data_IF_421363790667
#
_entry.id   IF_421363790667
#
_cell.length_a   1.000
_cell.length_b   1.000
_cell.length_c   1.000
_cell.angle_alpha   90.00
_cell.angle_beta   90.00
_cell.angle_gamma   90.00
#
_symmetry.space_group_name_H-M   'P 1'
#
loop_
_entity.id
_entity.type
_entity.pdbx_description
1 polymer ?
#
# COMPACT_ATOMS: atom_id res chain seq x y z
N UNK A 1 -14.94 -18.15 -13.86
CA UNK A 1 -14.43 -16.90 -14.22
C UNK A 1 -13.67 -16.25 -13.03
N UNK A 2 -12.62 -16.09 -13.34
CA UNK A 2 -11.98 -15.40 -11.95
C UNK A 2 -12.50 -14.04 -12.07
N UNK A 3 -13.13 -13.74 -10.99
CA UNK A 3 -13.93 -12.54 -10.79
C UNK A 3 -13.07 -11.74 -9.77
N UNK A 4 -12.65 -10.36 -10.49
CA UNK A 4 -12.35 -9.25 -9.92
C UNK A 4 -12.82 -8.92 -8.47
N UNK A 5 -11.72 -8.69 -7.53
CA UNK A 5 -12.94 -7.88 -6.37
C UNK A 5 -12.19 -6.65 -6.27
N UNK A 6 -13.03 -5.67 -6.21
CA UNK A 6 -12.73 -4.11 -6.06
C UNK A 6 -13.18 -4.04 -4.10
N UNK A 7 -11.53 -2.56 -4.03
CA UNK A 7 -11.96 -2.68 -2.88
C UNK A 7 -11.44 -1.11 -2.57
N UNK A 8 -12.33 -0.28 -1.54
CA UNK A 8 -12.15 1.03 -1.38
C UNK A 8 -11.91 0.75 0.39
N UNK A 9 -10.87 1.17 0.68
CA UNK A 9 -10.17 1.01 2.16
C UNK A 9 -10.66 2.27 2.75
N UNK A 10 -10.85 2.95 1.97
CA UNK A 10 -10.93 4.75 2.19
C UNK A 10 -9.58 5.31 2.70
N UNK A 11 -9.30 6.52 3.22
CA UNK A 11 -8.57 7.56 3.84
C UNK A 11 -7.56 6.31 5.27
N UNK A 12 -5.94 6.01 4.75
CA UNK A 12 -6.15 5.15 5.83
C UNK A 12 -4.01 5.81 5.87
N UNK A 13 -3.83 5.76 7.51
CA UNK A 13 -2.18 6.15 7.45
C UNK A 13 -1.58 5.12 6.82
N UNK A 14 -0.23 5.65 6.20
CA UNK A 14 0.92 4.78 5.38
C UNK A 14 1.09 3.38 5.87
N UNK A 15 1.15 3.02 6.94
CA UNK A 15 1.96 1.89 7.49
C UNK A 15 0.79 0.66 7.32
N UNK A 16 -0.34 1.37 7.78
CA UNK A 16 -1.90 0.45 7.66
C UNK A 16 -2.02 -0.05 5.90
N UNK A 17 -1.91 1.29 4.88
CA UNK A 17 -1.97 0.85 3.39
C UNK A 17 -0.81 0.01 3.41
N UNK A 18 0.28 -0.14 3.64
CA UNK A 18 1.40 -1.09 3.07
C UNK A 18 1.24 -2.59 3.74
N UNK A 19 0.91 -2.19 4.99
CA UNK A 19 0.88 -3.65 5.40
C UNK A 19 -0.45 -4.33 5.01
N UNK A 20 -1.52 -3.90 4.66
CA UNK A 20 -2.83 -4.37 3.73
C UNK A 20 -2.41 -5.07 2.42
N UNK A 21 -1.30 -4.23 1.80
CA UNK A 21 -0.44 -4.45 0.61
C UNK A 21 0.43 -5.78 0.44
N UNK A 22 0.91 -5.97 2.08
CA UNK A 22 1.30 -6.91 1.60
C UNK A 22 0.90 -8.22 2.13
N UNK A 23 -0.30 -7.96 3.07
CA UNK A 23 -1.54 -9.12 3.13
C UNK A 23 -2.05 -10.12 1.80
N UNK A 24 -2.37 -8.26 1.59
CA UNK A 24 -3.11 -9.24 -0.19
C UNK A 24 -2.30 -9.40 -1.52
N UNK A 25 -1.17 -9.54 -0.84
CA UNK A 25 -0.13 -9.73 -1.79
C UNK A 25 0.43 -11.45 -1.50
N UNK A 26 0.62 -11.69 -0.32
CA UNK A 26 0.80 -12.58 0.20
C UNK A 26 -0.43 -14.00 0.03
N UNK A 27 -1.76 -13.45 0.59
CA UNK A 27 -3.08 -14.20 0.23
C UNK A 27 -3.21 -15.02 -1.10
N UNK A 28 -2.48 -13.57 -2.14
CA UNK A 28 -3.20 -14.13 -3.33
C UNK A 28 -1.81 -15.35 -3.83
N UNK A 29 -0.59 -14.97 -3.49
CA UNK A 29 0.52 -15.73 -3.92
C UNK A 29 0.09 -17.21 -3.06
N UNK A 30 -0.82 -17.14 -2.22
CA UNK A 30 -1.25 -18.54 -1.71
C UNK A 30 -2.38 -19.03 -2.20
N UNK A 31 -2.91 -18.33 -3.32
CA UNK A 31 -4.05 -18.70 -3.79
C UNK A 31 -6.00 -18.21 -2.79
N UNK A 32 -5.52 -17.57 -1.68
CA UNK A 32 -6.63 -17.70 -1.03
C UNK A 32 -7.63 -16.88 -1.05
N UNK A 33 -7.63 -15.38 -1.88
CA UNK A 33 -8.29 -14.73 -2.43
C UNK A 33 -8.31 -13.82 -3.83
N UNK A 34 -9.17 -13.90 -4.39
CA UNK A 34 -9.39 -13.55 -6.32
C UNK A 34 -8.47 -12.03 -6.38
N UNK A 35 -8.15 -12.16 -7.83
CA UNK A 35 -7.04 -11.02 -8.08
C UNK A 35 -7.85 -9.55 -7.79
N UNK A 36 -6.94 -8.71 -6.93
CA UNK A 36 -7.50 -7.60 -6.24
C UNK A 36 -7.22 -6.18 -7.16
N UNK A 37 -8.50 -5.32 -7.21
CA UNK A 37 -8.31 -4.01 -7.63
C UNK A 37 -8.85 -3.39 -6.11
N UNK A 38 -7.31 -2.46 -5.71
CA UNK A 38 -7.56 -1.68 -4.44
C UNK A 38 -7.00 -0.19 -4.60
N UNK A 39 -8.01 0.63 -4.75
CA UNK A 39 -7.86 2.29 -4.23
C UNK A 39 -7.21 2.18 -2.74
N UNK A 40 -5.94 3.36 -2.36
CA UNK A 40 -5.32 3.92 -2.16
C UNK A 40 -5.52 5.31 -1.92
N UNK A 41 -5.55 5.25 -0.27
CA UNK A 41 -5.90 7.19 0.12
C UNK A 41 -4.84 6.80 1.32
N UNK A 42 -3.97 8.04 1.72
CA UNK A 42 -3.06 8.34 2.39
C UNK A 42 -3.59 9.35 3.33
N UNK A 43 -3.38 9.75 4.65
CA UNK A 43 -3.45 10.36 5.24
C UNK A 43 -1.91 10.87 5.03
N UNK A 44 -1.51 12.61 5.71
CA UNK A 44 -0.10 12.95 4.79
C UNK A 44 0.73 12.31 5.06
N UNK A 45 1.74 11.56 4.50
CA UNK A 45 2.72 11.10 4.60
C UNK A 45 3.73 10.85 3.35
N UNK A 46 5.01 10.89 3.85
CA UNK A 46 6.29 10.48 2.61
C UNK A 46 6.34 9.04 2.26
N UNK A 47 6.55 8.37 1.28
CA UNK A 47 6.70 7.22 0.60
C UNK A 47 7.86 7.22 0.12
N UNK A 48 8.68 6.62 0.45
CA UNK A 48 9.84 6.27 0.17
C UNK A 48 10.36 4.61 -0.69
N UNK A 49 11.03 4.86 -2.03
CA UNK A 49 11.30 3.67 -2.77
C UNK A 49 12.17 2.38 -2.10
N UNK A 50 12.12 1.38 -2.18
CA UNK A 50 13.29 0.53 -1.16
C UNK A 50 14.52 1.07 -1.74
N UNK A 51 15.17 1.75 -2.66
CA UNK A 51 16.27 1.93 -2.82
C UNK A 51 16.24 3.15 -2.91
N UNK A 52 15.82 4.28 -2.28
CA UNK A 52 15.86 5.81 -2.15
C UNK A 52 15.97 6.01 -0.99
N UNK A 53 16.82 6.67 -0.45
CA UNK A 53 16.72 7.60 0.75
C UNK A 53 16.45 8.52 1.31
N UNK A 54 15.80 8.10 2.43
CA UNK A 54 15.10 9.39 2.98
C UNK A 54 15.74 11.04 3.33
N UNK A 55 16.72 11.16 3.33
CA UNK A 55 17.87 12.14 4.29
C UNK A 55 18.38 13.24 2.23
N UNK A 56 17.88 12.12 0.96
CA UNK A 56 18.16 12.79 -0.35
C UNK A 56 16.77 12.85 -0.81
N UNK A 57 15.64 12.55 -0.47
CA UNK A 57 14.69 12.83 -1.14
C UNK A 57 13.51 13.57 -0.41
N UNK A 58 13.71 13.72 0.72
CA UNK A 58 12.60 14.60 1.67
C UNK A 58 13.15 15.56 2.82
N UNK A 59 12.65 16.45 2.99
CA UNK A 59 12.85 17.56 3.93
C UNK A 59 12.59 17.04 5.24
N UNK A 60 13.49 16.39 5.61
CA UNK A 60 12.84 15.49 7.20
C UNK A 60 12.65 16.14 8.37
N UNK A 61 12.96 17.77 8.46
CA UNK A 61 12.83 18.58 9.85
C UNK A 61 11.57 19.97 9.23
N UNK A 62 11.13 19.15 7.93
CA UNK A 62 9.38 19.08 7.29
C UNK A 62 8.36 18.50 7.71
N UNK A 63 9.01 17.10 7.75
CA UNK A 63 7.91 15.41 7.70
C UNK A 63 7.93 15.44 8.94
#
# INVERSE_FOLDING_TARGET
MNHWRVIDTGLRPAAQNIALNRALLEARQAEEIPSTLRFLRFTPSALLGYHQSAEQELNLDYC
#
